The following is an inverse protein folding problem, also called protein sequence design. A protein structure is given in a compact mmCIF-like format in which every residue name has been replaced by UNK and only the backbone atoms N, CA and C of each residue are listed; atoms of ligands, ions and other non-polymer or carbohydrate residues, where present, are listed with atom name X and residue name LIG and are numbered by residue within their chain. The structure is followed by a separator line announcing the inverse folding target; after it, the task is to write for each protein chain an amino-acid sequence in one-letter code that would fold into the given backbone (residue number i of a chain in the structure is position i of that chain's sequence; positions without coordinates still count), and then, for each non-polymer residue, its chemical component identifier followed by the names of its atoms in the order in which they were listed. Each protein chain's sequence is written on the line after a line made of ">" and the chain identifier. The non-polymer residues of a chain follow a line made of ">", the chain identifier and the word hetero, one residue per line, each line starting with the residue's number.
data_IF_159855021511
#
_entry.id   IF_159855021511
#
_cell.length_a   1.000
_cell.length_b   1.000
_cell.length_c   1.000
_cell.angle_alpha   90.00
_cell.angle_beta   90.00
_cell.angle_gamma   90.00
#
_symmetry.space_group_name_H-M   'P 1'
#
loop_
_entity.id
_entity.type
_entity.pdbx_description
1 polymer ?
#
# COMPACT_ATOMS: atom_id res chain seq x y z
N UNK A 1 37.00 22.49 -83.66
CA UNK A 1 37.10 21.20 -82.54
C UNK A 1 36.70 22.17 -80.86
N UNK A 2 35.55 21.62 -80.02
CA UNK A 2 34.95 21.75 -79.07
C UNK A 2 34.96 20.53 -78.22
N UNK A 3 35.59 20.62 -77.35
CA UNK A 3 35.55 19.57 -76.02
C UNK A 3 34.32 19.65 -75.42
N UNK A 4 33.48 19.23 -75.03
CA UNK A 4 32.23 19.30 -73.51
C UNK A 4 33.05 18.11 -72.60
N UNK A 5 33.07 19.00 -71.58
CA UNK A 5 33.75 18.21 -70.44
C UNK A 5 32.02 17.72 -69.57
N UNK A 6 31.84 16.81 -69.34
CA UNK A 6 30.56 16.20 -68.63
C UNK A 6 31.23 16.24 -67.05
N UNK A 7 29.94 17.20 -66.26
CA UNK A 7 30.23 16.85 -64.78
C UNK A 7 29.79 15.83 -64.53
N UNK A 8 30.39 14.86 -63.64
CA UNK A 8 29.57 13.48 -63.22
C UNK A 8 29.32 14.64 -61.72
N UNK A 9 28.09 14.45 -61.58
CA UNK A 9 27.35 14.58 -60.08
C UNK A 9 26.96 13.31 -59.36
N UNK A 10 28.14 12.90 -58.63
CA UNK A 10 27.80 11.89 -57.74
C UNK A 10 26.46 12.35 -56.09
N UNK A 11 25.35 11.18 -56.36
CA UNK A 11 24.35 11.61 -55.51
C UNK A 11 24.86 10.64 -54.59
N UNK A 12 25.11 10.90 -53.32
CA UNK A 12 25.62 9.94 -51.85
C UNK A 12 23.90 9.96 -51.27
N UNK A 13 23.80 9.21 -51.63
CA UNK A 13 22.58 8.42 -50.85
C UNK A 13 22.70 7.90 -49.51
N UNK A 14 22.62 9.15 -48.27
CA UNK A 14 23.06 8.61 -46.81
C UNK A 14 21.89 8.20 -46.49
N UNK A 15 21.67 6.41 -46.27
CA UNK A 15 20.68 5.74 -46.06
C UNK A 15 20.99 5.96 -44.47
N UNK A 16 19.94 6.79 -44.03
CA UNK A 16 19.70 6.60 -42.50
C UNK A 16 18.71 5.33 -41.93
N UNK A 17 20.02 4.58 -41.50
CA UNK A 17 19.60 3.53 -40.47
C UNK A 17 18.68 3.72 -39.26
N UNK A 18 16.96 3.67 -39.91
CA UNK A 18 16.26 3.74 -38.72
C UNK A 18 16.16 2.13 -38.51
N UNK A 19 16.57 2.41 -36.95
CA UNK A 19 16.48 1.06 -36.30
C UNK A 19 15.26 1.15 -35.90
N UNK A 20 14.71 0.19 -35.90
CA UNK A 20 13.59 -0.29 -35.24
C UNK A 20 13.42 0.20 -34.02
N UNK A 21 12.00 0.88 -34.14
CA UNK A 21 11.76 1.81 -32.58
C UNK A 21 10.86 0.55 -32.16
N UNK A 22 11.75 0.07 -31.13
CA UNK A 22 10.86 -0.95 -30.12
C UNK A 22 9.68 -0.54 -29.46
N UNK A 23 8.43 -1.14 -29.40
CA UNK A 23 7.33 -0.96 -29.55
C UNK A 23 7.05 -0.36 -28.02
N UNK A 24 7.00 0.48 -27.60
CA UNK A 24 6.23 1.33 -26.33
C UNK A 24 5.42 0.48 -25.83
N UNK A 25 6.09 -0.49 -24.56
CA UNK A 25 5.52 -0.94 -23.09
C UNK A 25 4.32 0.04 -22.78
N UNK A 26 2.95 -0.71 -22.80
CA UNK A 26 2.09 0.62 -22.01
C UNK A 26 1.41 -0.53 -20.92
N UNK A 27 1.47 -0.27 -19.94
CA UNK A 27 1.08 -0.48 -18.09
C UNK A 27 0.32 0.08 -17.56
N UNK A 28 -0.66 -0.82 -17.56
CA UNK A 28 -1.81 -0.45 -16.44
C UNK A 28 -1.29 -0.19 -14.64
N UNK A 29 -1.36 0.87 -14.08
CA UNK A 29 -1.44 0.99 -12.83
C UNK A 29 -2.78 1.29 -12.42
N UNK A 30 -3.23 0.24 -11.14
CA UNK A 30 -4.51 0.60 -10.35
C UNK A 30 -4.55 1.08 -9.03
N UNK A 31 -4.77 2.16 -8.46
CA UNK A 31 -5.17 2.28 -7.15
C UNK A 31 -6.31 2.73 -6.81
N UNK A 32 -6.73 2.01 -5.53
CA UNK A 32 -7.89 2.10 -4.78
C UNK A 32 -8.40 3.63 -4.06
N UNK A 33 -7.31 4.32 -3.88
CA UNK A 33 -7.61 5.67 -3.39
C UNK A 33 -8.19 6.59 -4.24
N UNK A 34 -9.04 7.66 -3.30
CA UNK A 34 -9.38 8.95 -4.50
C UNK A 34 -7.99 9.38 -4.92
N UNK A 35 -8.31 10.70 -6.09
CA UNK A 35 -7.60 11.10 -6.63
C UNK A 35 -6.94 12.26 -5.67
N UNK A 36 -7.16 13.09 -4.63
CA UNK A 36 -6.74 13.45 -3.81
C UNK A 36 -6.27 12.83 -2.45
N UNK A 37 -5.83 11.56 -2.61
CA UNK A 37 -4.93 10.86 -1.25
C UNK A 37 -3.61 10.97 -1.86
N UNK A 38 -2.82 10.57 -0.55
CA UNK A 38 -1.28 10.74 -1.08
C UNK A 38 -0.77 9.74 -1.79
N UNK A 39 -1.47 8.79 -1.97
CA UNK A 39 -1.02 7.51 -2.75
C UNK A 39 -1.59 7.80 -4.25
N UNK A 40 -2.22 8.38 -4.26
CA UNK A 40 -3.12 8.67 -5.82
C UNK A 40 -1.96 9.61 -6.44
N UNK A 41 -1.16 10.45 -5.64
CA UNK A 41 -0.56 11.27 -6.02
C UNK A 41 1.24 10.69 -6.40
N UNK A 42 0.99 9.87 -4.97
CA UNK A 42 2.52 8.92 -5.12
C UNK A 42 2.18 8.04 -7.00
N UNK A 43 1.37 7.03 -6.79
CA UNK A 43 1.02 6.31 -7.59
C UNK A 43 1.28 7.15 -9.54
N UNK A 44 1.09 8.47 -9.74
CA UNK A 44 1.02 9.42 -10.80
C UNK A 44 2.77 9.39 -11.00
N UNK A 45 2.81 10.27 -9.56
CA UNK A 45 4.70 10.76 -9.68
C UNK A 45 5.64 9.20 -10.27
N UNK A 46 5.11 7.62 -9.62
CA UNK A 46 5.82 6.81 -10.25
C UNK A 46 5.86 6.81 -11.50
N UNK A 47 4.29 6.73 -12.14
CA UNK A 47 4.57 6.74 -13.23
C UNK A 47 5.16 7.76 -14.52
N UNK A 48 5.42 8.81 -14.07
CA UNK A 48 5.68 9.93 -14.87
C UNK A 48 7.34 9.64 -14.65
N UNK A 49 8.03 9.03 -13.63
CA UNK A 49 9.17 8.86 -13.08
C UNK A 49 9.72 7.67 -14.13
N UNK A 50 8.56 6.46 -14.06
CA UNK A 50 8.92 5.30 -15.43
C UNK A 50 9.24 5.88 -16.33
N UNK A 51 8.11 6.65 -17.01
CA UNK A 51 8.60 7.18 -18.38
C UNK A 51 9.09 7.72 -18.80
N UNK A 52 10.19 8.92 -17.57
CA UNK A 52 11.27 9.40 -17.78
C UNK A 52 12.42 8.45 -17.75
N UNK A 53 12.90 7.80 -16.69
CA UNK A 53 13.75 7.19 -16.32
C UNK A 53 13.92 5.68 -17.74
N UNK A 54 13.28 5.67 -18.47
CA UNK A 54 12.71 4.81 -19.65
C UNK A 54 12.64 4.92 -21.11
N UNK A 55 13.27 6.71 -20.85
CA UNK A 55 12.93 7.66 -21.75
C UNK A 55 11.68 7.54 -22.81
N UNK A 56 10.40 7.27 -22.23
CA UNK A 56 9.43 6.88 -23.30
C UNK A 56 9.05 5.45 -23.70
N UNK A 57 10.28 4.60 -23.22
CA UNK A 57 10.10 3.01 -23.76
C UNK A 57 9.16 2.19 -23.10
N UNK A 58 8.55 2.78 -21.72
CA UNK A 58 7.58 1.97 -20.30
C UNK A 58 6.39 3.37 -20.37
N UNK A 59 5.20 3.32 -20.83
CA UNK A 59 4.13 4.40 -20.33
C UNK A 59 3.37 3.86 -19.17
N UNK A 60 3.18 4.22 -17.94
CA UNK A 60 2.26 3.91 -17.20
C UNK A 60 1.16 4.35 -16.91
N UNK A 61 -0.06 3.89 -17.14
CA UNK A 61 -1.58 4.29 -16.84
C UNK A 61 -2.03 3.88 -15.58
N UNK A 62 -2.28 5.23 -14.82
CA UNK A 62 -2.75 5.13 -13.65
C UNK A 62 -4.30 5.21 -13.61
N UNK A 63 -4.98 4.25 -12.86
CA UNK A 63 -6.66 4.46 -12.66
C UNK A 63 -6.47 4.40 -11.15
N UNK A 64 -7.29 5.12 -10.51
CA UNK A 64 -7.71 5.89 -9.25
C UNK A 64 -9.21 5.24 -8.69
N UNK A 65 -8.98 5.11 -7.96
CA UNK A 65 -10.34 5.42 -6.76
C UNK A 65 -11.40 3.20 -7.26
N UNK A 66 -10.69 2.34 -7.34
CA UNK A 66 -11.01 1.04 -7.91
C UNK A 66 -11.44 0.95 -8.70
N UNK A 67 -10.94 1.78 -10.21
CA UNK A 67 -11.36 1.85 -11.44
C UNK A 67 -11.42 0.16 -12.53
N UNK A 68 -10.37 0.22 -11.58
CA UNK A 68 -10.09 -1.59 -12.25
C UNK A 68 -10.11 -2.87 -11.42
N UNK A 69 -11.01 -2.46 -9.84
CA UNK A 69 -11.22 -3.27 -8.92
C UNK A 69 -10.73 -2.77 -7.53
N UNK A 70 -10.62 -3.66 -6.78
CA UNK A 70 -10.73 -3.35 -5.02
C UNK A 70 -9.23 -3.74 -5.13
N UNK A 71 -8.26 -3.78 -3.83
CA UNK A 71 -7.36 -4.31 -3.26
C UNK A 71 -6.75 -5.86 -3.76
N UNK A 72 -8.15 -6.47 -3.28
CA UNK A 72 -7.79 -8.50 -3.65
C UNK A 72 -7.51 -8.86 -4.75
N UNK A 73 -8.69 -7.83 -6.10
CA UNK A 73 -8.95 -8.10 -7.33
C UNK A 73 -7.38 -7.83 -8.14
N UNK A 74 -7.02 -6.30 -7.57
CA UNK A 74 -5.50 -5.58 -8.12
C UNK A 74 -4.31 -6.76 -7.74
N UNK A 75 -4.41 -7.42 -6.36
CA UNK A 75 -3.47 -8.68 -6.29
C UNK A 75 -3.51 -9.62 -7.59
N UNK A 76 -4.87 -10.35 -7.27
CA UNK A 76 -4.77 -11.04 -8.53
C UNK A 76 -4.51 -10.79 -10.27
N UNK A 77 -4.86 -9.58 -10.18
CA UNK A 77 -4.88 -8.98 -11.68
C UNK A 77 -3.17 -8.02 -11.79
N UNK A 78 -2.51 -8.23 -10.75
CA UNK A 78 -0.91 -8.40 -10.74
C UNK A 78 -0.04 -9.83 -10.96
N UNK A 79 -0.75 -10.47 -10.00
CA UNK A 79 0.24 -11.72 -10.66
C UNK A 79 -0.51 -12.33 -12.20
N UNK A 80 -0.99 -11.98 -12.74
CA UNK A 80 -1.60 -13.01 -14.00
C UNK A 80 -1.36 -12.02 -15.04
N UNK A 81 -0.90 -10.87 -14.87
CA UNK A 81 -0.02 -9.58 -15.59
C UNK A 81 -1.52 -8.92 -16.72
N UNK A 82 -2.74 -8.94 -16.12
CA UNK A 82 -3.40 -8.18 -16.59
C UNK A 82 -3.22 -6.38 -16.01
N UNK A 83 -2.89 -6.35 -14.87
CA UNK A 83 -2.14 -4.67 -14.30
C UNK A 83 -0.68 -5.14 -14.49
N UNK A 84 -0.21 -4.03 -14.70
CA UNK A 84 1.28 -4.16 -14.65
C UNK A 84 1.77 -3.40 -12.93
N UNK A 85 1.01 -2.88 -12.43
CA UNK A 85 1.78 -2.19 -10.59
C UNK A 85 -0.17 -2.08 -10.30
N UNK A 86 0.62 -1.86 -9.30
CA UNK A 86 -0.63 -1.59 -8.11
C UNK A 86 0.31 -1.20 -6.74
N UNK A 87 -0.65 -0.54 -5.93
CA UNK A 87 -0.19 0.27 -4.79
C UNK A 87 -1.35 -0.82 -3.71
N UNK A 88 -1.15 -1.70 -2.92
CA UNK A 88 -1.74 -2.33 -2.04
C UNK A 88 -1.25 -2.32 -0.45
N UNK A 89 -2.60 -2.29 0.35
CA UNK A 89 -1.67 -2.73 1.90
C UNK A 89 -0.90 -4.28 2.33
N UNK A 90 0.29 -4.63 2.51
CA UNK A 90 0.53 -5.80 2.70
C UNK A 90 -0.43 -6.91 3.18
N UNK A 91 -1.62 -6.28 4.16
CA UNK A 91 -2.78 -7.49 4.46
C UNK A 91 -3.38 -7.97 3.38
N UNK A 92 -3.54 -7.58 2.06
CA UNK A 92 -3.97 -7.95 0.90
C UNK A 92 -3.01 -8.80 0.32
N UNK A 93 -2.03 -9.29 0.89
CA UNK A 93 -1.38 -10.23 0.25
C UNK A 93 -0.97 -11.29 0.66
N UNK A 94 -1.75 -11.88 1.75
CA UNK A 94 -1.89 -13.09 2.98
C UNK A 94 -2.19 -13.55 1.57
N UNK A 95 -3.31 -13.68 1.05
CA UNK A 95 -3.84 -14.54 0.11
C UNK A 95 -2.70 -15.13 -0.94
N UNK A 96 -1.64 -14.59 -1.07
CA UNK A 96 -0.86 -15.24 -2.05
C UNK A 96 0.83 -15.73 -1.65
N UNK A 97 0.73 -15.06 -0.03
CA UNK A 97 1.90 -15.39 0.82
C UNK A 97 1.61 -14.98 2.30
N UNK A 98 0.79 -16.27 3.10
CA UNK A 98 0.36 -15.86 4.21
C UNK A 98 0.72 -15.22 5.45
N UNK A 99 2.10 -15.30 5.08
CA UNK A 99 3.08 -14.49 6.08
C UNK A 99 3.20 -12.75 6.01
N UNK A 100 2.50 -12.61 5.20
CA UNK A 100 2.33 -11.04 4.92
C UNK A 100 1.61 -10.84 6.04
N UNK A 101 0.70 -11.22 6.59
CA UNK A 101 -0.63 -10.97 7.53
C UNK A 101 0.03 -10.86 8.88
N UNK A 102 1.41 -11.07 8.75
CA UNK A 102 2.51 -10.34 10.20
C UNK A 102 2.66 -9.24 10.73
N UNK A 103 2.53 -7.96 9.50
CA UNK A 103 1.76 -6.47 9.10
C UNK A 103 0.64 -6.42 10.22
N UNK A 104 -0.35 -7.06 10.02
CA UNK A 104 -1.56 -6.78 10.56
C UNK A 104 -1.61 -6.98 11.78
N UNK A 105 -0.51 -7.34 12.77
CA UNK A 105 -0.42 -7.70 13.96
C UNK A 105 -0.15 -6.53 14.77
N UNK A 106 -1.31 -6.74 15.90
CA UNK A 106 -1.75 -4.75 16.80
C UNK A 106 -0.37 -4.84 17.67
N UNK A 107 -0.28 -3.92 17.46
CA UNK A 107 1.14 -3.11 18.55
C UNK A 107 2.55 -3.71 18.16
N UNK A 108 2.47 -4.45 16.88
CA UNK A 108 4.09 -5.06 16.89
C UNK A 108 4.86 -4.05 16.22
N UNK A 109 5.08 -2.75 16.30
CA UNK A 109 5.97 -1.89 15.99
C UNK A 109 6.05 -0.62 17.10
N UNK A 110 6.67 -0.28 17.79
CA UNK A 110 6.70 0.53 18.98
C UNK A 110 6.45 2.25 18.50
N UNK A 111 6.76 2.37 17.49
CA UNK A 111 6.48 3.73 16.70
C UNK A 111 6.74 3.91 14.95
N UNK A 112 7.02 4.96 14.33
CA UNK A 112 7.08 5.06 13.10
C UNK A 112 8.42 4.86 12.71
N UNK A 113 9.62 4.94 13.79
CA UNK A 113 10.92 4.87 13.42
C UNK A 113 11.41 3.67 13.36
N UNK A 114 11.01 2.69 14.09
CA UNK A 114 11.01 1.22 14.35
C UNK A 114 10.66 0.43 13.60
N UNK A 115 9.14 0.99 12.43
CA UNK A 115 8.41 0.40 11.77
C UNK A 115 9.36 0.58 10.33
N UNK A 116 9.92 1.90 10.04
CA UNK A 116 11.12 1.96 8.51
C UNK A 116 12.01 1.40 9.13
N UNK A 117 12.54 1.12 10.04
CA UNK A 117 14.37 0.43 10.40
C UNK A 117 13.90 -1.06 9.94
N UNK A 118 12.44 -1.60 10.47
CA UNK A 118 12.27 -2.97 10.44
C UNK A 118 12.41 -3.33 8.72
N UNK A 119 11.51 -2.66 8.06
CA UNK A 119 11.12 -2.59 6.23
C UNK A 119 12.69 -1.87 5.82
N UNK A 120 14.17 -1.77 6.31
CA UNK A 120 14.85 -1.93 5.46
C UNK A 120 15.94 -2.70 5.92
N UNK A 121 15.42 -4.18 6.72
CA UNK A 121 16.19 -5.24 7.42
C UNK A 121 16.09 -6.36 6.20
N UNK A 122 16.91 -6.94 6.32
CA UNK A 122 17.30 -7.92 5.48
C UNK A 122 16.16 -8.89 5.54
N UNK A 123 15.82 -8.76 6.48
CA UNK A 123 14.27 -9.74 7.21
C UNK A 123 13.16 -9.49 6.82
N UNK A 124 13.06 -8.22 6.40
CA UNK A 124 11.92 -7.81 5.63
C UNK A 124 11.73 -7.92 4.31
N UNK A 125 13.08 -8.04 3.96
CA UNK A 125 12.72 -8.02 2.53
C UNK A 125 12.88 -10.04 2.34
N UNK A 126 13.27 -10.93 2.83
CA UNK A 126 13.28 -11.99 3.39
C UNK A 126 11.82 -12.76 3.37
N UNK A 127 11.06 -11.59 4.25
CA UNK A 127 9.37 -12.06 4.19
C UNK A 127 8.82 -11.64 3.00
N UNK A 128 8.96 -10.53 2.17
CA UNK A 128 8.50 -10.41 0.48
C UNK A 128 9.21 -11.75 -0.41
N UNK A 129 10.02 -12.04 -0.29
CA UNK A 129 10.78 -12.55 -1.21
C UNK A 129 9.96 -13.64 -2.47
N UNK A 130 9.29 -14.65 -1.06
CA UNK A 130 8.10 -15.66 -1.81
C UNK A 130 7.01 -15.29 -2.59
N UNK A 131 6.67 -13.68 -2.74
CA UNK A 131 5.64 -13.33 -3.77
C UNK A 131 6.29 -13.19 -4.85
N UNK A 132 7.82 -13.46 -5.32
CA UNK A 132 8.31 -13.36 -6.63
C UNK A 132 7.98 -14.70 -7.49
N UNK A 133 7.77 -15.89 -6.44
CA UNK A 133 7.72 -17.12 -6.98
C UNK A 133 6.22 -17.29 -7.25
N UNK A 134 5.52 -16.30 -6.64
CA UNK A 134 3.72 -16.50 -7.03
C UNK A 134 3.39 -14.98 -8.21
N UNK A 135 4.51 -14.70 -8.53
CA UNK A 135 4.30 -13.41 -9.77
C UNK A 135 3.92 -12.54 -8.94
N UNK A 136 4.69 -11.78 -7.90
CA UNK A 136 4.35 -10.56 -7.70
C UNK A 136 5.62 -10.26 -7.45
N UNK A 137 6.44 -8.92 -7.69
CA UNK A 137 7.43 -8.18 -7.03
C UNK A 137 7.38 -6.98 -6.37
N UNK A 138 8.24 -7.27 -5.15
CA UNK A 138 7.75 -5.68 -4.34
C UNK A 138 8.96 -4.34 -4.82
N UNK A 139 8.51 -3.34 -5.23
CA UNK A 139 9.04 -2.33 -5.55
C UNK A 139 9.63 -1.68 -4.73
N UNK A 140 8.70 -1.54 -3.42
CA UNK A 140 8.72 -0.42 -2.50
C UNK A 140 7.78 -0.59 -1.53
N UNK A 141 8.60 -0.07 -0.27
CA UNK A 141 7.06 0.18 0.76
C UNK A 141 6.92 1.50 1.24
N UNK A 142 5.45 1.55 0.92
CA UNK A 142 5.08 2.75 1.47
C UNK A 142 4.37 3.69 2.50
N UNK A 143 4.03 4.76 3.05
CA UNK A 143 3.66 5.02 4.18
C UNK A 143 2.44 4.95 4.16
N UNK A 144 1.73 4.20 5.42
CA UNK A 144 0.05 4.11 5.35
C UNK A 144 -0.09 4.86 7.36
N UNK A 145 1.08 5.62 7.57
CA UNK A 145 0.43 5.68 8.98
C UNK A 145 -0.33 4.41 9.92
N UNK A 146 -0.55 4.80 10.78
CA UNK A 146 -1.36 4.36 11.69
C UNK A 146 -2.91 4.17 11.94
N UNK A 147 -2.98 2.99 12.19
CA UNK A 147 -4.56 2.82 12.22
C UNK A 147 -5.39 3.01 13.26
N UNK A 148 -6.57 3.87 13.09
CA UNK A 148 -6.91 3.87 14.39
C UNK A 148 -8.70 3.89 14.21
N UNK A 149 -9.53 3.32 15.18
CA UNK A 149 -10.62 3.14 15.22
C UNK A 149 -11.91 4.45 14.72
N UNK A 150 -12.67 4.18 13.55
CA UNK A 150 -13.93 5.37 13.69
C UNK A 150 -15.10 4.79 13.63
N UNK A 151 -16.10 5.25 14.82
CA UNK A 151 -17.31 4.86 15.14
C UNK A 151 -17.95 5.25 15.54
N UNK A 152 -19.46 4.65 15.74
CA UNK A 152 -20.54 4.82 16.12
C UNK A 152 -20.57 5.46 17.72
N UNK A 153 -19.85 5.02 18.65
CA UNK A 153 -19.63 4.89 19.84
C UNK A 153 -18.21 5.31 20.02
N UNK A 154 -18.14 6.04 21.10
CA UNK A 154 -16.49 6.49 21.68
C UNK A 154 -15.77 4.91 21.91
N UNK A 155 -14.72 4.42 21.71
CA UNK A 155 -13.71 3.44 22.17
C UNK A 155 -12.71 4.08 22.90
N UNK A 156 -12.72 4.00 24.18
CA UNK A 156 -11.86 4.40 25.65
C UNK A 156 -11.45 3.25 25.95
N UNK A 157 -11.59 2.12 25.76
CA UNK A 157 -11.11 0.86 26.31
C UNK A 157 -11.41 -0.07 25.47
N UNK A 158 -10.94 -0.74 25.55
CA UNK A 158 -11.49 -2.58 25.13
C UNK A 158 -13.03 -2.93 24.99
N UNK A 159 -13.57 -2.75 26.50
CA UNK A 159 -14.52 -3.09 27.00
C UNK A 159 -15.64 -2.14 25.73
N UNK A 160 -15.48 -0.84 25.74
CA UNK A 160 -16.42 -0.42 24.80
C UNK A 160 -16.22 -0.66 23.35
N UNK A 161 -15.51 -1.91 23.02
CA UNK A 161 -15.76 -2.99 21.37
C UNK A 161 -16.83 -3.88 21.20
N UNK A 162 -17.22 -4.46 23.05
CA UNK A 162 -17.81 -5.68 22.98
C UNK A 162 -19.05 -5.57 22.15
N UNK A 163 -18.92 -6.50 21.96
CA UNK A 163 -20.50 -6.66 20.51
C UNK A 163 -20.32 -5.89 19.16
N UNK A 164 -19.27 -4.83 19.08
CA UNK A 164 -19.60 -3.82 18.18
C UNK A 164 -19.13 -4.78 17.11
N UNK A 165 -19.59 -4.45 15.80
CA UNK A 165 -19.26 -5.13 14.58
C UNK A 165 -18.16 -4.26 13.32
N UNK A 166 -17.07 -4.51 13.74
CA UNK A 166 -15.73 -3.49 13.59
C UNK A 166 -15.52 -4.20 11.80
N UNK A 167 -15.74 -3.11 10.90
CA UNK A 167 -15.13 -3.75 9.80
C UNK A 167 -13.76 -3.72 9.56
N UNK A 168 -13.27 -4.45 9.11
CA UNK A 168 -11.39 -4.44 8.67
C UNK A 168 -11.45 -5.25 7.14
N UNK A 169 -10.10 -5.45 7.03
CA UNK A 169 -9.45 -5.67 5.43
C UNK A 169 -9.74 -7.55 5.46
N UNK A 170 -9.45 -8.38 4.76
CA UNK A 170 -9.59 -9.64 4.55
C UNK A 170 -8.45 -10.08 4.59
N UNK A 171 -8.03 -10.04 6.30
CA UNK A 171 -7.09 -10.71 6.87
C UNK A 171 -7.96 -10.99 8.34
N UNK A 172 -6.77 -12.60 8.08
CA UNK A 172 -7.49 -13.74 9.32
C UNK A 172 -6.60 -12.45 10.62
N UNK A 173 -5.79 -11.92 10.46
CA UNK A 173 -5.14 -11.57 11.77
C UNK A 173 -5.61 -10.51 11.95
N UNK A 174 -6.53 -9.65 11.56
CA UNK A 174 -7.34 -7.80 12.01
C UNK A 174 -8.59 -8.63 12.36
N UNK A 175 -9.20 -9.92 12.07
CA UNK A 175 -10.71 -10.79 12.49
C UNK A 175 -10.05 -10.83 13.48
N UNK A 176 -8.89 -11.73 14.02
CA UNK A 176 -8.86 -12.27 14.82
C UNK A 176 -8.12 -11.17 16.08
N UNK A 177 -7.92 -10.20 15.50
CA UNK A 177 -7.25 -8.62 16.46
C UNK A 177 -9.04 -8.10 17.18
N UNK A 178 -9.96 -7.80 15.90
CA UNK A 178 -10.81 -7.18 16.60
C UNK A 178 -11.67 -8.71 17.81
N UNK A 179 -11.39 -9.77 17.52
CA UNK A 179 -11.93 -11.14 18.46
C UNK A 179 -11.54 -10.66 19.86
N UNK A 180 -9.82 -10.70 19.66
CA UNK A 180 -9.22 -10.27 21.43
C UNK A 180 -9.64 -9.22 21.85
N UNK A 181 -10.03 -8.16 20.77
CA UNK A 181 -10.79 -7.21 21.48
C UNK A 181 -12.24 -6.93 22.05
N UNK A 182 -12.87 -8.35 22.03
CA UNK A 182 -13.99 -8.40 22.06
C UNK A 182 -15.40 -8.16 21.00
N UNK A 183 -14.54 -7.47 19.60
CA UNK A 183 -15.59 -6.93 18.77
C UNK A 183 -15.96 -8.23 17.90
N UNK A 184 -16.36 -8.12 16.76
CA UNK A 184 -16.60 -9.23 15.71
C UNK A 184 -15.73 -8.11 14.55
N UNK A 185 -14.73 -8.61 14.00
CA UNK A 185 -14.29 -8.40 12.69
C UNK A 185 -15.05 -8.71 11.41
N UNK A 186 -15.66 -7.84 10.81
CA UNK A 186 -16.01 -8.44 9.32
C UNK A 186 -15.26 -7.62 8.11
N UNK A 187 -14.69 -8.71 7.62
CA UNK A 187 -14.67 -7.89 6.37
C UNK A 187 -15.14 -7.77 4.91
N UNK A 188 -15.01 -6.48 4.90
CA UNK A 188 -15.70 -5.56 3.78
C UNK A 188 -15.22 -5.07 2.72
N UNK A 189 -15.49 -5.22 1.20
CA UNK A 189 -14.26 -4.36 0.44
C UNK A 189 -14.20 -2.99 0.59
N UNK A 190 -13.25 -2.46 0.45
CA UNK A 190 -13.13 -0.77 0.37
C UNK A 190 -14.21 0.08 -0.20
N UNK A 191 -14.76 -0.10 -1.20
CA UNK A 191 -15.10 0.66 -2.03
C UNK A 191 -17.20 0.35 -1.48
N UNK A 192 -17.25 -0.29 -0.74
CA UNK A 192 -18.33 -0.80 -0.17
C UNK A 192 -18.04 -0.51 1.53
N UNK A 193 -17.60 -0.01 1.87
CA UNK A 193 -17.55 0.29 3.80
C UNK A 193 -18.08 1.55 3.56
N UNK A 194 -18.21 2.86 3.29
CA UNK A 194 -18.83 4.18 3.14
C UNK A 194 -20.50 3.65 3.57
N UNK A 195 -21.53 2.99 2.37
CA UNK A 195 -22.69 2.32 2.23
C UNK A 195 -22.81 0.90 3.69
N UNK A 196 -21.37 0.29 3.98
CA UNK A 196 -21.58 -0.38 4.79
C UNK A 196 -21.59 0.36 6.33
N UNK A 197 -20.94 1.45 6.46
CA UNK A 197 -21.50 2.08 7.67
C UNK A 197 -22.83 2.93 7.76
N UNK A 198 -22.95 3.45 7.38
CA UNK A 198 -24.03 4.43 6.79
C UNK A 198 -25.43 3.40 6.95
N UNK A 199 -25.62 2.25 6.65
CA UNK A 199 -26.63 1.46 7.15
C UNK A 199 -26.38 0.49 7.66
N UNK A 200 -25.34 0.67 8.53
CA UNK A 200 -25.17 -0.15 9.99
C UNK A 200 -25.12 -1.34 9.86
N UNK A 201 -24.72 -2.22 8.60
CA UNK A 201 -23.66 -3.47 8.03
C UNK A 201 -22.74 -3.80 8.94
N UNK A 202 -22.11 -2.76 9.27
CA UNK A 202 -20.60 -2.46 10.55
C UNK A 202 -20.95 -0.73 11.61
N UNK A 203 -20.37 -0.94 12.72
CA UNK A 203 -20.50 0.05 13.99
C UNK A 203 -19.90 1.02 13.68
N UNK A 204 -18.13 0.17 12.98
CA UNK A 204 -17.59 1.20 12.81
C UNK A 204 -16.72 0.16 12.29
N UNK A 205 -14.88 1.06 11.65
CA UNK A 205 -14.16 0.70 11.10
C UNK A 205 -12.88 1.14 11.55
N UNK A 206 -11.75 0.52 11.17
CA UNK A 206 -10.11 1.37 11.59
C UNK A 206 -9.63 1.76 9.96
N UNK A 207 -8.87 2.81 10.20
CA UNK A 207 -7.87 3.42 8.78
C UNK A 207 -6.70 4.50 9.69
N UNK A 208 -6.06 4.74 8.96
CA UNK A 208 -5.45 5.90 9.15
C UNK A 208 -6.11 7.53 8.27
N UNK A 209 -5.22 8.68 9.02
CA UNK A 209 -5.75 10.26 8.82
C UNK A 209 -6.37 10.34 7.77
N UNK A 210 -5.60 10.14 6.44
CA UNK A 210 -5.88 10.48 5.17
C UNK A 210 -6.82 10.08 4.46
N UNK A 211 -7.06 8.65 4.75
CA UNK A 211 -7.94 7.53 4.34
C UNK A 211 -9.28 8.05 4.60
N UNK A 212 -9.64 8.15 5.77
CA UNK A 212 -10.45 8.79 6.59
C UNK A 212 -11.35 9.94 6.14
N UNK A 213 -10.06 10.80 5.62
CA UNK A 213 -11.04 12.63 5.09
C UNK A 213 -10.70 11.95 4.07
N UNK A 214 -10.15 11.69 3.04
CA UNK A 214 -11.02 11.48 1.69
C UNK A 214 -11.67 10.58 1.21
N UNK A 215 -12.10 9.55 2.39
CA UNK A 215 -13.21 9.20 2.19
C UNK A 215 -14.40 9.61 2.52
N UNK A 216 -14.29 10.34 3.79
CA UNK A 216 -15.78 11.31 4.18
C UNK A 216 -16.03 10.38 5.30
N UNK A 217 -15.48 8.93 5.99
CA UNK A 217 -15.78 8.60 6.69
C UNK A 217 -16.51 9.27 8.00
N UNK A 218 -16.14 10.44 8.28
CA UNK A 218 -16.68 11.26 9.07
C UNK A 218 -18.48 11.65 9.26
N UNK A 219 -18.92 11.71 7.71
CA UNK A 219 -20.28 11.81 7.45
C UNK A 219 -21.21 10.80 8.14
N UNK A 220 -20.29 9.49 8.59
CA UNK A 220 -21.12 8.21 8.50
C UNK A 220 -20.53 7.55 9.68
N UNK A 221 -19.68 8.33 10.98
CA UNK A 221 -18.86 7.98 11.87
C UNK A 221 -18.96 9.14 13.05
N UNK A 222 -19.43 8.80 14.48
CA UNK A 222 -19.32 10.07 15.42
C UNK A 222 -17.72 10.19 15.81
N UNK A 223 -16.87 9.72 16.19
CA UNK A 223 -16.10 9.42 16.97
C UNK A 223 -14.59 8.63 16.26
N UNK A 224 -14.02 9.53 16.62
CA UNK A 224 -12.49 8.98 16.51
C UNK A 224 -11.30 8.73 17.25
N UNK A 225 -10.72 7.35 17.45
CA UNK A 225 -10.44 6.95 18.44
C UNK A 225 -8.65 6.46 17.88
N UNK A 226 -7.90 7.64 18.78
CA UNK A 226 -6.02 7.54 18.19
C UNK A 226 -5.37 6.70 19.13
N UNK A 227 -6.10 5.17 19.05
CA UNK A 227 -4.98 3.96 19.43
C UNK A 227 -3.95 3.61 18.82
N UNK A 228 -3.96 3.66 17.78
CA UNK A 228 -2.60 3.54 16.94
C UNK A 228 -2.58 1.96 16.88
N UNK A 229 -3.34 1.47 16.93
CA UNK A 229 -3.67 0.04 17.01
C UNK A 229 -2.25 -1.33 15.75
N UNK A 230 -2.21 -0.76 15.10
CA UNK A 230 -1.74 -0.79 13.68
C UNK A 230 -0.92 -0.52 13.11
N UNK A 231 -0.19 -0.36 12.22
CA UNK A 231 1.43 0.00 11.61
C UNK A 231 1.31 -1.13 10.06
N UNK A 232 0.59 -0.93 8.99
CA UNK A 232 0.86 -1.65 7.79
C UNK A 232 1.06 -0.99 6.53
N UNK A 233 2.23 -1.41 6.17
CA UNK A 233 2.58 -0.81 5.00
C UNK A 233 1.86 -1.05 3.79
N UNK A 234 1.96 -0.02 3.07
CA UNK A 234 1.65 -0.25 1.56
C UNK A 234 2.14 -0.61 1.00
N UNK A 235 2.10 -1.23 0.03
CA UNK A 235 3.44 -2.44 -1.34
C UNK A 235 3.59 -1.86 -2.53
N UNK A 236 4.60 -1.16 -3.03
CA UNK A 236 4.08 -1.02 -4.48
C UNK A 236 4.50 -2.37 -5.14
N UNK A 237 3.52 -2.88 -5.68
CA UNK A 237 3.78 -4.35 -6.57
C UNK A 237 3.61 -4.21 -8.32
N UNK A 238 4.35 -4.93 -8.51
CA UNK A 238 4.75 -5.37 -9.97
C UNK A 238 4.69 -6.52 -10.70
N UNK A 239 3.64 -6.83 -11.45
CA UNK A 239 3.72 -8.11 -12.15
C UNK A 239 4.90 -9.01 -12.39
N UNK A 240 5.13 -9.58 -12.36
CA UNK A 240 7.01 -10.77 -12.79
C UNK A 240 6.55 -10.98 -14.08
N UNK A 241 5.57 -10.81 -14.56
CA UNK A 241 5.31 -11.46 -16.06
C UNK A 241 5.33 -10.01 -16.81
N UNK A 242 5.30 -8.60 -16.60
CA UNK A 242 5.54 -7.83 -16.93
C UNK A 242 7.73 -7.16 -16.34
N UNK A 243 8.17 -7.67 -15.53
CA UNK A 243 8.77 -7.88 -15.07
C UNK A 243 9.73 -8.38 -16.10
N UNK A 244 9.95 -9.88 -15.93
CA UNK A 244 10.42 -10.36 -17.44
C UNK A 244 10.82 -10.54 -18.74
N UNK A 245 9.47 -9.69 -19.16
CA UNK A 245 9.69 -8.63 -20.68
C UNK A 245 10.85 -7.61 -20.35
N UNK A 246 11.58 -7.18 -19.26
CA UNK A 246 11.84 -5.68 -18.90
C UNK A 246 13.27 -6.16 -19.33
N UNK A 247 14.34 -5.25 -20.16
CA UNK A 247 15.64 -5.29 -20.43
C UNK A 247 16.24 -4.78 -18.72
N UNK A 248 17.41 -5.30 -18.81
CA UNK A 248 18.50 -5.06 -16.87
C UNK A 248 18.49 -3.21 -16.78
N UNK A 249 18.65 -2.43 -17.96
CA UNK A 249 18.16 -1.06 -18.04
C UNK A 249 16.64 -0.66 -17.55
N UNK A 250 15.84 -0.95 -18.02
CA UNK A 250 14.54 -1.31 -18.10
C UNK A 250 14.11 -0.93 -16.60
N UNK A 251 14.39 -2.79 -16.12
CA UNK A 251 14.13 -3.12 -14.42
C UNK A 251 14.84 -2.07 -13.79
N UNK A 252 16.20 -1.66 -13.83
CA UNK A 252 16.85 -0.76 -13.19
C UNK A 252 15.93 0.49 -12.85
N UNK A 253 15.67 1.00 -14.20
CA UNK A 253 14.58 2.54 -14.29
C UNK A 253 13.68 2.09 -13.57
N UNK A 254 12.99 0.86 -13.66
CA UNK A 254 11.71 0.77 -12.75
C UNK A 254 11.75 0.70 -11.14
N UNK A 255 12.93 0.07 -11.08
CA UNK A 255 13.41 -0.43 -9.19
C UNK A 255 13.81 1.39 -8.94
N UNK A 256 14.44 2.03 -9.82
CA UNK A 256 15.02 2.51 -9.05
C UNK A 256 13.87 4.14 -9.03
N UNK A 257 12.73 4.53 -9.74
CA UNK A 257 11.40 4.53 -9.37
C UNK A 257 10.27 4.63 -8.66
N UNK A 258 10.26 3.38 -8.43
CA UNK A 258 9.84 2.43 -7.09
C UNK A 258 10.54 3.39 -5.87
N UNK A 259 11.95 3.38 -5.59
CA UNK A 259 12.31 3.62 -4.38
C UNK A 259 12.28 5.55 -4.32
N UNK A 260 12.36 6.61 -5.76
CA UNK A 260 11.67 7.71 -5.66
C UNK A 260 10.45 7.69 -5.14
N UNK A 261 9.35 7.14 -5.65
CA UNK A 261 7.99 6.99 -5.07
C UNK A 261 8.05 6.65 -3.53
N UNK A 262 8.69 5.70 -3.39
CA UNK A 262 8.78 5.50 -1.95
C UNK A 262 9.22 6.73 -1.08
N UNK A 263 10.33 7.53 -1.14
CA UNK A 263 10.93 8.63 -0.76
C UNK A 263 9.94 9.69 -1.05
N UNK A 264 8.92 9.95 -1.80
CA UNK A 264 8.11 11.09 -2.27
C UNK A 264 6.98 10.67 -1.42
N UNK A 265 6.16 9.23 -1.70
CA UNK A 265 5.11 9.31 -0.51
C UNK A 265 5.28 9.62 0.78
N UNK A 266 6.08 8.83 1.66
CA UNK A 266 6.84 9.33 2.74
C UNK A 266 6.69 10.86 3.29
N UNK A 267 6.95 11.59 2.32
CA UNK A 267 6.96 13.39 2.34
C UNK A 267 5.51 13.59 2.21
N UNK A 268 4.76 13.25 1.31
CA UNK A 268 3.23 13.68 1.04
C UNK A 268 2.69 13.37 1.97
N UNK A 269 2.75 11.70 2.64
CA UNK A 269 2.33 10.95 4.00
C UNK A 269 2.16 12.55 4.98
N UNK A 270 2.99 12.61 5.36
CA UNK A 270 3.56 13.50 6.94
C UNK A 270 2.83 14.65 6.72
N UNK A 271 2.62 15.28 5.54
CA UNK A 271 2.14 16.37 5.14
C UNK A 271 0.73 16.15 5.13
N UNK A 272 0.16 15.16 4.83
CA UNK A 272 -1.28 14.98 4.67
C UNK A 272 -1.84 14.44 5.93
N UNK A 273 -1.12 13.25 6.48
CA UNK A 273 -1.48 13.01 7.87
C UNK A 273 -1.62 14.09 8.83
N UNK A 274 -0.86 15.30 9.17
CA UNK A 274 -0.70 16.72 9.91
C UNK A 274 -2.08 17.20 9.40
N UNK A 275 -2.13 17.52 8.60
CA UNK A 275 -3.52 18.20 7.57
C UNK A 275 -4.41 17.50 8.08
N UNK A 276 -5.01 16.02 7.83
CA UNK A 276 -6.23 15.60 7.86
C UNK A 276 -6.72 15.26 8.97
N UNK A 277 -5.66 15.12 10.29
CA UNK A 277 -5.75 15.39 12.02
C UNK A 277 -6.36 16.05 11.97
N UNK A 278 -6.25 17.43 11.85
CA UNK A 278 -6.83 18.71 12.00
C UNK A 278 -8.49 18.72 11.20
N UNK A 279 -8.09 18.67 10.20
CA UNK A 279 -9.99 18.02 9.63
C UNK A 279 -10.79 17.12 10.19
N UNK A 280 -10.10 16.05 10.78
CA UNK A 280 -11.02 15.30 11.71
C UNK A 280 -11.33 15.46 12.96
N UNK A 281 -10.44 16.65 13.67
CA UNK A 281 -10.78 17.41 15.29
C UNK A 281 -11.85 18.52 14.49
N UNK A 282 -12.69 18.85 13.16
CA UNK A 282 -13.35 19.42 13.36
C UNK A 282 -14.24 19.30 13.00
N UNK A 283 -14.70 17.58 12.03
CA UNK A 283 -15.50 16.61 11.45
C UNK A 283 -16.10 15.65 12.50
N UNK A 284 -15.45 15.33 13.62
CA UNK A 284 -15.85 14.47 14.34
C UNK A 284 -16.35 14.80 15.41
N UNK A 285 -17.52 14.36 16.29
CA UNK A 285 -18.24 14.85 17.76
C UNK A 285 -16.94 15.04 18.54
N UNK A 286 -16.08 13.95 18.59
CA UNK A 286 -15.01 13.67 19.81
C UNK A 286 -13.82 13.15 18.48
N UNK A 287 -12.66 13.79 18.95
CA UNK A 287 -11.37 13.02 18.59
C UNK A 287 -11.06 11.96 20.75
N UNK A 288 -10.73 10.53 20.70
CA UNK A 288 -10.92 9.95 21.48
C UNK A 288 -9.12 9.71 21.63
N UNK A 289 -8.80 10.21 22.80
CA UNK A 289 -6.93 9.69 22.92
C UNK A 289 -6.83 8.83 24.45
N UNK A 290 -7.01 7.39 23.92
CA UNK A 290 -7.09 6.20 24.92
C UNK A 290 -5.64 6.10 25.36
N UNK A 291 -5.91 5.71 27.43
CA UNK A 291 -4.60 4.71 27.38
C UNK A 291 -4.68 3.15 26.37
N UNK A 292 -3.36 3.13 25.90
CA UNK A 292 -3.04 1.81 24.79
C UNK A 292 -2.88 1.05 25.86
N UNK A 293 -2.54 0.53 27.14
CA UNK A 293 -2.20 -0.50 27.87
C UNK A 293 -3.05 -1.23 28.16
N UNK A 294 -4.68 -0.55 28.47
CA UNK A 294 -5.41 -1.95 28.10
C UNK A 294 -5.67 -2.83 26.50
N UNK A 295 -5.36 -1.99 25.71
CA UNK A 295 -5.68 -2.72 24.61
C UNK A 295 -4.60 -3.62 24.08
N UNK A 296 -3.00 -3.21 24.19
CA UNK A 296 -1.85 -3.91 24.25
C UNK A 296 -2.39 -5.18 25.34
N UNK A 297 -2.54 -5.33 26.37
CA UNK A 297 -2.71 -6.54 27.36
C UNK A 297 -3.86 -7.61 26.69
N UNK A 298 -4.91 -6.84 25.94
CA UNK A 298 -6.33 -7.39 25.57
C UNK A 298 -5.37 -8.09 24.39
N UNK A 299 -4.41 -7.88 23.38
CA UNK A 299 -3.95 -8.35 22.38
C UNK A 299 -2.84 -9.39 22.62
N UNK A 300 -2.05 -9.19 24.03
CA UNK A 300 -0.90 -9.79 23.71
C UNK A 300 -0.76 -11.08 23.73
N UNK A 301 -1.95 -11.89 24.00
CA UNK A 301 -1.45 -13.78 23.39
C UNK A 301 -1.49 -13.84 22.09
N UNK A 302 -2.14 -13.11 21.29
CA UNK A 302 -2.70 -13.40 19.85
C UNK A 302 -1.48 -12.75 19.15
N UNK A 303 -0.36 -11.88 19.15
CA UNK A 303 0.61 -11.91 18.38
C UNK A 303 1.63 -13.39 18.56
N UNK A 304 1.87 -13.63 19.46
CA UNK A 304 1.99 -15.40 19.71
C UNK A 304 1.38 -16.38 18.85
N UNK A 305 0.23 -16.37 19.16
CA UNK A 305 -0.63 -16.97 18.36
C UNK A 305 -0.47 -17.41 16.80
N UNK A 306 -0.46 -16.05 16.55
CA UNK A 306 -0.59 -15.74 15.24
C UNK A 306 0.75 -15.68 14.35
N UNK A 307 1.65 -15.56 15.55
CA UNK A 307 2.98 -15.37 14.43
C UNK A 307 3.26 -17.17 14.52
N UNK A 308 3.23 -18.20 15.47
CA UNK A 308 3.33 -19.50 15.18
C UNK A 308 2.31 -20.03 14.09
N UNK A 309 0.64 -19.94 13.85
CA UNK A 309 -0.26 -19.78 12.62
C UNK A 309 0.70 -19.23 11.55
N UNK A 310 1.38 -18.13 11.03
CA UNK A 310 1.96 -17.57 9.64
C UNK A 310 3.46 -18.14 9.83
N UNK A 311 3.91 -18.76 11.08
CA UNK A 311 5.22 -19.07 10.88
C UNK A 311 6.38 -18.38 10.64
N UNK A 312 5.80 -17.30 11.24
CA UNK A 312 6.82 -15.75 11.57
C UNK A 312 7.51 -15.86 12.60
N UNK A 313 7.38 -16.46 13.75
CA UNK A 313 7.84 -16.51 15.33
C UNK A 313 9.34 -15.69 15.19
N UNK A 314 9.86 -16.16 14.62
CA UNK A 314 11.40 -15.37 14.57
C UNK A 314 11.41 -14.28 14.42
N UNK A 315 10.49 -13.83 12.97
CA UNK A 315 10.41 -12.23 12.47
C UNK A 315 10.08 -11.30 13.70
N UNK A 316 9.12 -12.31 14.38
CA UNK A 316 8.12 -11.30 15.26
C UNK A 316 9.64 -10.71 16.27
N UNK A 317 10.23 -11.99 16.98
CA UNK A 317 10.97 -12.32 17.61
C UNK A 317 12.02 -10.88 18.06
N UNK A 318 12.91 -11.09 16.18
CA UNK A 318 13.63 -9.92 16.20
C UNK A 318 13.07 -8.70 16.04
N UNK A 319 11.80 -8.33 15.82
CA UNK A 319 10.94 -6.99 15.91
C UNK A 319 10.75 -6.59 17.12
N UNK A 320 10.32 -7.37 18.13
CA UNK A 320 10.17 -7.13 19.66
C UNK A 320 11.28 -6.93 20.44
N UNK A 321 12.42 -8.00 19.99
CA UNK A 321 13.42 -7.40 20.84
C UNK A 321 14.07 -6.12 20.64
N UNK A 322 14.21 -5.42 19.42
CA UNK A 322 14.73 -4.53 19.06
C UNK A 322 14.02 -2.89 19.39
N UNK A 323 12.75 -3.38 19.96
CA UNK A 323 12.20 -2.67 20.48
C UNK A 323 12.63 -1.33 21.39
N UNK A 324 13.77 -2.28 22.50
CA UNK A 324 14.36 -1.73 23.55
C UNK A 324 15.24 -0.34 22.65
N UNK A 325 15.46 -0.28 21.05
CA UNK A 325 16.40 0.24 20.37
C UNK A 325 15.71 1.92 20.39
N UNK A 326 14.56 1.69 20.06
CA UNK A 326 13.59 2.91 19.82
C UNK A 326 12.57 3.44 20.59
#
# INVERSE_FOLDING_TARGET
>A
MRMTAAVVTAFSCAFLSLAPAKAQIVAKYSGIQPIDHPSSYSEKYFGEEVGLLTKGAIKVEVYHNTQLGDAVANVQSVRNGTIGFSTVSASNLNQVVPAMDMYSLPFLFKNEAHFWWFLSTPEAAALAKPLEDKGIKILGYLDSGSRNFFTQKAIRTPDDLKGQKIRVMASPVMVNTMKALGATGVPVAWAELYTALQTGVVDGAENNHPSVVAKKFYEVSKFYTLDEHMRIPDMLIMSMKLWNQLSDEQKKAVADAGQRMQAYMRGAWKISETKDLQALKSNFTEIVTPDKAPFVKAVSGLVQEEGKRLGVEKTIAFILDSQKNF
#
